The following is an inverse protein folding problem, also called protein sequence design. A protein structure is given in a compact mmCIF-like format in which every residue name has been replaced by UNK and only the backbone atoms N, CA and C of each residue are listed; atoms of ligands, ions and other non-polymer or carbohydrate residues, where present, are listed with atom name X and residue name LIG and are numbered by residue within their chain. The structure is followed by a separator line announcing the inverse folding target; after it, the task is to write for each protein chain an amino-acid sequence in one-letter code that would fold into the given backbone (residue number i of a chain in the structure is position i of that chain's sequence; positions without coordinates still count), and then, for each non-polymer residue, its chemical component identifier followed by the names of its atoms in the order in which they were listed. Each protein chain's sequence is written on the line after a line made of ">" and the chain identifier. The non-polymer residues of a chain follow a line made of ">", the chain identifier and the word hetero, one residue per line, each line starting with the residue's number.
data_IF_908625861597
#
_entry.id   IF_908625861597
#
_cell.length_a   1.000
_cell.length_b   1.000
_cell.length_c   1.000
_cell.angle_alpha   90.00
_cell.angle_beta   90.00
_cell.angle_gamma   90.00
#
_symmetry.space_group_name_H-M   'P 1'
#
loop_
_entity.id
_entity.type
_entity.pdbx_description
1 polymer ?
#
# COMPACT_ATOMS: atom_id res chain seq x y z
N UNK A 1 11.67 32.55 3.09
CA UNK A 1 12.14 31.34 3.35
C UNK A 1 11.74 30.27 2.50
N UNK A 2 13.26 29.57 2.09
CA UNK A 2 13.28 28.18 1.25
C UNK A 2 12.82 27.43 2.05
N UNK A 3 11.89 26.37 1.85
CA UNK A 3 11.81 25.11 2.65
C UNK A 3 12.25 24.31 2.29
N UNK A 4 13.37 23.90 2.96
CA UNK A 4 14.60 22.72 3.23
C UNK A 4 13.99 21.93 3.17
N UNK A 5 13.49 21.06 1.69
CA UNK A 5 13.48 20.07 1.80
C UNK A 5 14.11 18.93 2.02
N UNK A 6 13.13 17.85 2.61
CA UNK A 6 14.43 16.76 2.98
C UNK A 6 15.20 16.40 2.30
N UNK A 7 15.28 16.29 1.10
CA UNK A 7 15.38 15.52 -0.19
C UNK A 7 15.73 16.87 -1.15
N UNK A 8 16.81 16.44 -1.93
CA UNK A 8 17.24 17.49 -2.91
C UNK A 8 17.05 16.85 -3.99
N UNK A 9 16.04 17.35 -4.99
CA UNK A 9 15.44 16.77 -5.77
C UNK A 9 16.79 16.31 -7.17
N UNK A 10 17.46 17.52 -7.66
CA UNK A 10 18.24 17.71 -8.49
C UNK A 10 19.14 16.12 -8.57
N UNK A 11 19.83 15.93 -6.85
CA UNK A 11 21.00 15.50 -6.72
C UNK A 11 20.30 14.29 -6.44
N UNK A 12 19.15 13.69 -5.87
CA UNK A 12 18.41 12.87 -6.33
C UNK A 12 18.36 12.37 -7.84
N UNK A 13 18.14 13.00 -8.61
CA UNK A 13 17.80 12.73 -10.13
C UNK A 13 19.00 12.30 -10.63
N UNK A 14 20.09 13.21 -10.79
CA UNK A 14 21.61 12.81 -10.48
C UNK A 14 22.21 11.45 -10.13
N UNK A 15 22.34 11.15 -8.71
CA UNK A 15 22.73 9.74 -8.36
C UNK A 15 21.57 8.75 -9.07
N UNK A 16 20.53 8.85 -9.53
CA UNK A 16 19.41 8.22 -10.04
C UNK A 16 19.81 7.27 -11.08
N UNK A 17 19.80 8.80 -12.21
CA UNK A 17 20.62 8.55 -13.58
C UNK A 17 22.17 8.04 -13.75
N UNK A 18 23.22 8.37 -12.75
CA UNK A 18 24.70 7.65 -12.77
C UNK A 18 24.33 6.49 -12.40
N UNK A 19 23.50 5.84 -11.27
CA UNK A 19 23.28 4.56 -11.31
C UNK A 19 22.45 3.71 -12.13
N UNK A 20 21.55 4.66 -13.07
CA UNK A 20 21.28 3.65 -13.97
C UNK A 20 22.36 3.29 -15.43
N UNK A 21 22.56 4.26 -15.51
CA UNK A 21 24.03 4.37 -16.51
C UNK A 21 24.47 2.90 -16.05
N UNK A 22 25.22 2.92 -14.70
CA UNK A 22 26.09 1.67 -14.10
C UNK A 22 25.35 0.35 -14.77
N UNK A 23 24.36 0.20 -14.15
CA UNK A 23 23.17 -0.84 -14.41
C UNK A 23 23.37 -1.24 -15.59
N UNK A 24 23.26 -0.63 -16.89
CA UNK A 24 23.44 -0.61 -18.24
C UNK A 24 24.20 -1.11 -18.69
N UNK A 25 25.58 -0.70 -18.46
CA UNK A 25 26.90 -1.03 -18.65
C UNK A 25 27.04 -2.37 -18.40
N UNK A 26 26.83 -3.05 -17.00
CA UNK A 26 26.69 -4.00 -16.38
C UNK A 26 26.03 -5.17 -17.17
N UNK A 27 24.69 -4.56 -17.31
CA UNK A 27 23.87 -5.32 -18.56
C UNK A 27 24.67 -5.74 -19.66
N UNK A 28 25.45 -5.05 -20.23
CA UNK A 28 26.25 -4.77 -21.51
C UNK A 28 26.98 -6.20 -21.56
N UNK A 29 27.38 -5.72 -20.55
CA UNK A 29 28.82 -6.64 -19.86
C UNK A 29 28.78 -8.29 -19.45
N UNK A 30 27.33 -8.10 -19.32
CA UNK A 30 26.47 -9.73 -18.93
C UNK A 30 27.28 -9.72 -17.27
N UNK A 31 27.23 -8.75 -16.40
CA UNK A 31 27.85 -8.64 -14.88
C UNK A 31 26.63 -8.25 -14.51
N UNK A 32 26.57 -8.83 -13.45
CA UNK A 32 25.12 -8.16 -12.41
C UNK A 32 25.32 -6.73 -11.94
N UNK A 33 24.01 -6.49 -11.46
CA UNK A 33 23.94 -5.01 -11.18
C UNK A 33 24.86 -4.30 -9.50
N UNK A 34 25.28 -3.59 -10.40
CA UNK A 34 26.50 -3.04 -9.16
C UNK A 34 25.55 -2.54 -7.85
N UNK A 35 25.70 -2.86 -6.64
CA UNK A 35 24.80 -2.18 -5.70
C UNK A 35 24.17 -0.91 -5.60
N UNK A 36 23.39 -0.91 -4.61
CA UNK A 36 22.54 0.58 -5.22
C UNK A 36 23.03 1.68 -3.96
N UNK A 37 23.52 3.07 -4.80
CA UNK A 37 24.62 3.68 -4.24
C UNK A 37 23.67 4.19 -2.40
N UNK A 38 24.55 4.37 -1.64
CA UNK A 38 23.44 4.70 -0.19
C UNK A 38 22.79 5.98 -0.11
N UNK A 39 23.03 6.49 -0.85
CA UNK A 39 22.25 8.09 -1.20
C UNK A 39 21.04 7.52 -1.79
N UNK A 40 20.89 6.86 -2.67
CA UNK A 40 19.61 6.38 -3.15
C UNK A 40 18.92 5.92 -2.33
N UNK A 41 18.96 4.93 -1.58
CA UNK A 41 18.63 3.98 -0.74
C UNK A 41 18.25 4.85 0.35
N UNK A 42 18.91 5.76 0.87
CA UNK A 42 18.32 6.67 2.03
C UNK A 42 17.08 7.83 1.52
N UNK A 43 17.63 8.07 0.00
CA UNK A 43 15.97 8.62 -0.47
C UNK A 43 14.58 7.77 -0.04
N UNK A 44 15.03 6.67 -0.91
CA UNK A 44 13.80 5.78 -0.17
C UNK A 44 13.07 5.60 0.36
N UNK A 45 14.34 5.72 1.76
CA UNK A 45 13.72 5.47 3.30
C UNK A 45 13.23 6.85 3.88
N UNK A 46 13.96 7.61 3.13
CA UNK A 46 13.44 9.16 4.02
C UNK A 46 11.94 9.32 3.27
N UNK A 47 11.84 9.26 2.30
CA UNK A 47 10.23 9.25 1.22
C UNK A 47 9.20 8.46 1.99
N UNK A 48 9.38 6.82 2.24
CA UNK A 48 8.59 6.08 3.01
C UNK A 48 8.44 6.60 4.83
N UNK A 49 9.59 6.80 5.10
CA UNK A 49 9.39 7.01 6.62
C UNK A 49 8.88 8.71 6.77
N UNK A 50 8.41 10.00 5.87
CA UNK A 50 8.09 10.68 5.73
C UNK A 50 6.39 10.63 5.82
N UNK A 51 6.35 9.94 4.57
CA UNK A 51 5.34 9.22 4.26
C UNK A 51 4.15 8.52 5.09
N UNK A 52 4.72 7.30 5.67
CA UNK A 52 3.97 6.88 6.67
C UNK A 52 3.62 7.80 8.34
N UNK A 53 4.57 8.82 8.10
CA UNK A 53 3.72 10.00 9.11
C UNK A 53 2.26 10.44 9.29
N UNK A 54 2.02 10.69 7.78
CA UNK A 54 0.67 11.21 7.52
C UNK A 54 -0.23 10.46 8.27
N UNK A 55 -1.35 11.60 8.58
CA UNK A 55 -2.87 11.45 9.07
C UNK A 55 -3.25 9.61 8.66
N UNK A 56 -3.30 9.54 7.48
CA UNK A 56 -3.81 8.51 6.63
C UNK A 56 -2.97 6.92 6.94
N UNK A 57 -1.75 6.88 7.56
CA UNK A 57 -0.54 5.73 7.58
C UNK A 57 0.06 5.90 9.12
N UNK A 58 -0.62 6.89 9.62
CA UNK A 58 0.45 6.92 11.33
C UNK A 58 -0.43 5.73 12.15
N UNK A 59 -1.78 5.49 12.27
CA UNK A 59 -2.61 4.41 13.13
C UNK A 59 -2.32 3.07 12.87
N UNK A 60 -1.14 2.93 11.81
CA UNK A 60 -1.07 1.34 11.63
C UNK A 60 0.05 0.50 12.45
N UNK A 61 -0.44 -0.32 12.88
CA UNK A 61 0.51 -0.72 13.87
C UNK A 61 1.89 -1.78 12.79
N UNK A 62 1.42 -2.07 12.13
CA UNK A 62 2.25 -2.51 10.66
C UNK A 62 2.88 -1.92 10.12
N UNK A 63 3.42 -0.31 10.11
CA UNK A 63 4.02 0.76 9.89
C UNK A 63 4.96 0.41 9.38
N UNK A 64 6.37 -0.51 10.31
CA UNK A 64 7.40 -0.66 9.29
C UNK A 64 7.55 -1.92 8.66
N UNK A 65 6.39 -2.30 8.55
CA UNK A 65 5.86 -3.27 6.96
C UNK A 65 5.89 -2.53 5.75
N UNK A 66 5.12 -1.92 6.10
CA UNK A 66 4.53 -1.04 4.65
C UNK A 66 5.69 0.19 4.58
N UNK A 67 6.67 0.66 5.19
CA UNK A 67 8.19 1.61 5.38
C UNK A 67 9.35 0.33 4.43
N UNK A 68 8.69 -0.90 4.51
CA UNK A 68 9.87 -2.13 4.17
C UNK A 68 9.27 -2.45 2.56
N UNK A 69 8.12 -2.31 2.08
CA UNK A 69 6.98 -2.57 1.29
C UNK A 69 7.35 -1.54 0.36
N UNK A 70 7.48 -0.50 0.47
CA UNK A 70 7.85 1.10 -0.08
C UNK A 70 9.40 0.99 -0.47
N UNK A 71 9.91 0.56 0.01
CA UNK A 71 11.47 0.44 -0.65
C UNK A 71 11.88 -0.71 -1.13
N UNK A 72 11.02 -1.86 -0.97
CA UNK A 72 11.34 -3.21 -1.69
C UNK A 72 10.73 -2.85 -3.40
N UNK A 73 9.60 -2.10 -3.37
CA UNK A 73 9.16 -1.25 -4.66
C UNK A 73 9.53 -0.29 -5.44
N UNK A 74 10.59 0.08 -4.28
CA UNK A 74 11.43 1.50 -5.45
C UNK A 74 12.71 0.40 -5.68
N UNK A 75 12.87 -0.88 -4.94
CA UNK A 75 14.34 -1.52 -5.71
C UNK A 75 13.82 -1.78 -7.14
N UNK A 76 12.61 -2.47 -6.97
CA UNK A 76 12.15 -3.34 -7.93
C UNK A 76 11.84 -2.14 -9.11
N UNK A 77 11.42 -1.14 -9.22
CA UNK A 77 11.04 -0.18 -10.11
C UNK A 77 11.93 0.85 -10.40
N UNK A 78 12.86 0.72 -9.88
CA UNK A 78 13.66 2.00 -10.12
C UNK A 78 13.95 2.06 -11.78
N UNK A 79 13.94 1.13 -12.42
CA UNK A 79 14.45 0.94 -13.95
C UNK A 79 13.57 1.60 -14.57
N UNK A 80 12.40 1.54 -13.89
CA UNK A 80 11.17 2.27 -14.98
C UNK A 80 11.34 3.87 -15.22
N UNK A 81 11.93 4.52 -14.20
CA UNK A 81 12.01 6.01 -14.10
C UNK A 81 12.73 6.35 -15.02
N UNK A 82 12.27 7.81 -16.11
CA UNK A 82 12.78 7.64 -17.07
C UNK A 82 13.01 9.36 -17.04
N UNK A 83 14.19 9.37 -17.24
CA UNK A 83 14.90 10.98 -16.89
C UNK A 83 14.35 11.80 -18.17
N UNK A 84 13.81 11.24 -19.33
CA UNK A 84 13.63 12.14 -20.19
C UNK A 84 12.15 12.36 -20.19
N UNK A 85 11.68 11.25 -19.56
CA UNK A 85 9.95 12.23 -19.39
C UNK A 85 10.01 13.13 -17.89
N UNK A 86 10.41 12.51 -17.19
CA UNK A 86 10.13 13.25 -15.88
C UNK A 86 11.45 13.93 -14.79
N UNK A 87 11.77 15.03 -14.73
CA UNK A 87 12.74 15.77 -13.93
C UNK A 87 12.17 15.47 -12.25
N UNK A 88 11.49 14.75 -11.99
CA UNK A 88 10.81 14.81 -10.38
C UNK A 88 11.11 13.26 -9.96
N UNK A 89 12.12 12.38 -9.56
CA UNK A 89 11.79 11.17 -8.94
C UNK A 89 11.19 11.30 -7.95
N UNK A 90 11.54 12.35 -6.97
CA UNK A 90 10.67 12.54 -5.53
C UNK A 90 8.97 11.83 -5.51
N UNK A 91 8.83 13.01 -6.39
CA UNK A 91 7.17 12.48 -7.00
C UNK A 91 7.42 10.99 -7.30
N UNK A 92 7.11 10.59 -8.36
CA UNK A 92 7.49 9.17 -9.03
C UNK A 92 7.40 8.40 -7.79
N UNK A 93 8.85 8.07 -7.46
CA UNK A 93 8.61 6.91 -5.99
C UNK A 93 7.97 7.20 -4.68
N UNK A 94 7.33 8.32 -4.50
CA UNK A 94 6.42 9.16 -3.50
C UNK A 94 4.85 8.27 -4.10
N UNK A 95 4.65 8.11 -5.23
CA UNK A 95 3.52 7.49 -5.51
C UNK A 95 3.51 6.21 -5.73
N UNK A 96 4.45 5.62 -6.29
CA UNK A 96 4.95 4.26 -5.94
C UNK A 96 4.92 3.46 -4.39
N UNK A 97 5.59 4.40 -3.20
CA UNK A 97 5.22 4.07 -1.80
C UNK A 97 4.46 3.88 -1.62
N UNK A 98 3.37 4.91 -2.02
CA UNK A 98 1.89 5.30 -1.81
C UNK A 98 0.68 3.99 -1.97
N UNK A 99 1.26 3.75 -3.41
CA UNK A 99 0.45 2.90 -3.47
C UNK A 99 1.04 0.78 -3.17
N UNK A 100 2.85 0.72 -2.77
CA UNK A 100 2.78 -0.19 -1.66
C UNK A 100 1.88 -0.59 -0.74
N UNK A 101 2.05 1.22 0.15
CA UNK A 101 1.62 1.01 1.06
C UNK A 101 -0.12 0.88 1.09
N UNK A 102 -0.97 1.04 0.34
CA UNK A 102 -2.02 0.92 -0.02
C UNK A 102 -2.68 -0.78 -0.01
N UNK A 103 -1.75 -1.08 -0.67
CA UNK A 103 -1.73 -2.52 -1.33
C UNK A 103 -1.40 -3.29 0.29
N UNK A 104 -0.70 -2.68 1.56
CA UNK A 104 0.00 -3.83 2.74
C UNK A 104 -1.25 -3.75 3.64
N UNK A 105 -1.89 -2.56 3.67
CA UNK A 105 -3.15 -2.36 4.26
C UNK A 105 -4.66 -3.28 3.83
N UNK A 106 -4.74 -3.18 2.58
CA UNK A 106 -5.26 -3.94 1.83
C UNK A 106 -5.24 -5.68 2.26
N UNK A 107 -3.73 -6.19 2.07
CA UNK A 107 -3.58 -7.34 2.32
C UNK A 107 -3.86 -7.74 3.84
N UNK A 108 -3.29 -6.84 5.19
CA UNK A 108 -3.71 -6.77 6.27
C UNK A 108 -5.11 -7.03 6.79
N UNK A 109 -6.10 -5.65 6.33
CA UNK A 109 -7.70 -5.90 5.96
C UNK A 109 -8.17 -7.29 5.63
N UNK A 110 -7.13 -7.99 4.14
CA UNK A 110 -7.85 -9.42 4.06
C UNK A 110 -7.54 -10.35 4.92
N UNK A 111 -6.07 -10.26 5.55
CA UNK A 111 -5.82 -11.44 6.75
C UNK A 111 -7.20 -11.01 7.94
N UNK A 112 -7.23 -9.91 8.40
CA UNK A 112 -8.18 -9.92 9.50
C UNK A 112 -9.67 -10.38 9.24
N UNK A 113 -10.26 -9.93 7.42
CA UNK A 113 -11.61 -10.10 7.37
C UNK A 113 -11.33 -12.01 7.44
N UNK A 114 -10.45 -12.94 7.12
CA UNK A 114 -10.07 -14.36 7.08
C UNK A 114 -10.57 -14.93 8.49
N UNK A 115 -9.57 -14.37 9.31
CA UNK A 115 -9.03 -14.60 11.25
C UNK A 115 -10.50 -14.17 11.50
N UNK A 116 -11.58 -13.48 11.41
CA UNK A 116 -12.73 -13.08 11.76
C UNK A 116 -13.98 -14.13 11.52
N UNK A 117 -13.83 -14.10 10.43
CA UNK A 117 -15.18 -14.85 9.18
C UNK A 117 -14.56 -16.88 9.68
N UNK A 118 -13.40 -17.05 10.20
CA UNK A 118 -13.20 -18.20 11.05
C UNK A 118 -14.03 -18.35 11.71
N UNK A 119 -13.53 -17.40 13.60
CA UNK A 119 -13.83 -17.19 14.42
C UNK A 119 -15.47 -17.64 14.36
N UNK A 120 -16.00 -17.06 13.57
CA UNK A 120 -16.98 -16.69 13.96
C UNK A 120 -17.69 -18.28 12.94
N UNK A 121 -17.29 -18.85 12.14
CA UNK A 121 -17.81 -19.84 11.87
C UNK A 121 -17.29 -21.62 12.77
N UNK A 122 -16.22 -20.96 14.25
CA UNK A 122 -16.35 -21.75 15.18
C UNK A 122 -16.98 -21.97 15.99
N UNK A 123 -18.09 -20.84 15.84
CA UNK A 123 -19.21 -20.34 17.38
C UNK A 123 -18.92 -19.96 18.35
N UNK A 124 -17.06 -19.38 18.50
CA UNK A 124 -16.46 -19.04 19.28
C UNK A 124 -17.36 -17.43 20.10
N UNK A 125 -17.82 -17.19 19.29
CA UNK A 125 -18.77 -15.98 19.41
C UNK A 125 -20.06 -16.05 19.40
N UNK A 126 -20.86 -17.04 19.62
CA UNK A 126 -21.39 -17.33 20.08
C UNK A 126 -22.37 -17.72 21.43
N UNK A 127 -20.93 -18.12 22.37
CA UNK A 127 -21.13 -18.56 24.16
C UNK A 127 -20.77 -17.05 24.30
N UNK A 128 -21.88 -16.17 24.88
CA UNK A 128 -22.18 -14.64 25.46
C UNK A 128 -21.70 -15.31 26.69
N UNK A 129 -20.05 -15.24 27.22
CA UNK A 129 -19.61 -15.18 28.25
C UNK A 129 -20.00 -13.43 28.61
N UNK A 130 -20.82 -13.79 29.79
CA UNK A 130 -20.82 -12.84 30.39
C UNK A 130 -20.09 -12.81 31.95
N UNK A 131 -19.03 -11.45 31.51
CA UNK A 131 -18.36 -11.92 33.00
C UNK A 131 -18.34 -10.24 33.85
N UNK A 132 -17.91 -10.67 35.17
CA UNK A 132 -18.36 -9.33 36.15
C UNK A 132 -16.99 -9.47 35.98
N UNK A 133 -17.23 -7.85 36.01
CA UNK A 133 -15.78 -6.59 36.30
C UNK A 133 -15.62 -6.55 37.83
N UNK A 134 -14.57 -5.75 37.95
CA UNK A 134 -14.65 -5.70 39.67
C UNK A 134 -15.15 -5.17 40.40
N UNK A 135 -16.04 -4.40 39.61
CA UNK A 135 -17.01 -3.41 40.17
C UNK A 135 -18.48 -4.26 40.43
N UNK A 136 -18.79 -6.11 39.87
CA UNK A 136 -19.72 -6.27 39.63
C UNK A 136 -20.45 -6.16 38.90
N UNK A 137 -20.73 -5.52 37.86
CA UNK A 137 -21.15 -4.83 37.16
C UNK A 137 -21.12 -6.36 35.83
N UNK A 138 -22.31 -6.92 35.32
CA UNK A 138 -22.12 -7.75 33.85
C UNK A 138 -21.91 -6.97 32.31
N UNK A 139 -20.78 -7.21 32.12
CA UNK A 139 -20.10 -6.47 30.98
C UNK A 139 -20.43 -7.36 29.72
N UNK A 140 -21.44 -7.40 28.86
CA UNK A 140 -21.72 -8.38 27.65
C UNK A 140 -20.36 -7.57 26.75
N UNK A 141 -19.72 -8.87 26.08
CA UNK A 141 -18.33 -8.48 25.07
C UNK A 141 -19.16 -7.92 24.09
N UNK A 142 -18.34 -6.30 23.81
CA UNK A 142 -18.72 -5.76 22.94
C UNK A 142 -17.36 -6.40 21.49
N UNK A 143 -16.62 -6.62 21.68
CA UNK A 143 -16.28 -7.46 20.55
C UNK A 143 -16.97 -8.14 19.46
N UNK A 144 -18.05 -8.78 19.49
CA UNK A 144 -18.61 -9.41 18.77
C UNK A 144 -19.08 -8.26 17.62
N UNK A 145 -19.95 -7.08 18.28
CA UNK A 145 -20.49 -6.74 17.52
C UNK A 145 -19.54 -5.66 16.79
N UNK A 146 -18.20 -5.27 17.25
CA UNK A 146 -17.24 -5.07 16.29
C UNK A 146 -16.26 -6.20 15.15
N UNK A 147 -16.78 -7.27 15.98
CA UNK A 147 -16.53 -8.13 14.41
C UNK A 147 -17.16 -8.44 13.28
N UNK A 148 -18.76 -8.81 13.81
CA UNK A 148 -19.45 -8.79 12.71
C UNK A 148 -20.40 -7.28 11.93
N UNK A 149 -19.95 -6.07 12.38
CA UNK A 149 -19.52 -4.85 11.47
C UNK A 149 -18.54 -4.65 10.67
N UNK A 150 -17.02 -5.55 11.44
CA UNK A 150 -16.39 -5.56 10.18
C UNK A 150 -15.97 -6.16 9.38
N UNK A 151 -16.88 -7.63 9.54
CA UNK A 151 -17.23 -8.01 8.58
C UNK A 151 -18.08 -7.81 7.41
N UNK A 152 -19.29 -7.53 7.99
CA UNK A 152 -20.16 -6.76 7.05
C UNK A 152 -19.88 -5.39 6.15
N UNK A 153 -19.40 -4.78 6.75
CA UNK A 153 -18.46 -3.35 5.69
C UNK A 153 -17.48 -4.21 5.12
N UNK A 154 -16.46 -5.30 5.39
CA UNK A 154 -15.56 -5.09 4.41
C UNK A 154 -16.50 -6.61 3.08
N UNK A 155 -17.41 -7.11 3.39
CA UNK A 155 -18.12 -7.65 2.30
C UNK A 155 -19.08 -6.98 1.61
N UNK A 156 -19.63 -5.91 2.13
CA UNK A 156 -20.41 -5.00 1.31
C UNK A 156 -19.45 -4.04 0.25
N UNK A 157 -18.39 -3.77 1.34
CA UNK A 157 -17.04 -3.19 -0.19
C UNK A 157 -16.77 -3.77 -1.26
N UNK A 158 -16.40 -4.72 -0.55
CA UNK A 158 -15.98 -6.07 -2.02
C UNK A 158 -17.92 -6.13 -2.96
N UNK A 159 -18.61 -6.48 -2.85
CA UNK A 159 -19.93 -6.08 -3.92
C UNK A 159 -20.23 -4.62 -4.14
N UNK A 160 -19.73 -3.92 -3.45
CA UNK A 160 -20.09 -2.79 -4.26
C UNK A 160 -18.54 -2.49 -5.78
N UNK A 161 -17.66 -3.05 -4.88
CA UNK A 161 -16.55 -3.05 -5.99
C UNK A 161 -16.95 -3.74 -7.04
N UNK A 162 -17.13 -4.84 -7.23
CA UNK A 162 -17.81 -5.82 -7.79
C UNK A 162 -18.90 -4.92 -9.29
N UNK A 163 -19.88 -4.88 -8.71
CA UNK A 163 -20.65 -4.12 -9.22
C UNK A 163 -20.95 -2.64 -9.70
N UNK A 164 -19.64 -1.89 -9.47
CA UNK A 164 -19.07 -1.06 -10.46
C UNK A 164 -18.13 -1.28 -11.52
N UNK A 165 -17.21 -2.77 -10.98
CA UNK A 165 -16.25 -3.42 -12.72
C UNK A 165 -17.39 -3.72 -13.04
N UNK A 166 -18.51 -4.52 -13.12
CA UNK A 166 -19.27 -4.53 -13.76
C UNK A 166 -20.43 -3.70 -14.39
N UNK A 167 -20.81 -2.85 -14.02
CA UNK A 167 -21.30 -1.66 -14.64
C UNK A 167 -20.51 -1.09 -15.67
N UNK A 168 -19.12 -0.94 -15.22
CA UNK A 168 -17.84 -0.61 -16.31
C UNK A 168 -17.76 -1.40 -17.55
N UNK A 169 -18.00 -2.57 -17.52
CA UNK A 169 -17.45 -2.99 -18.17
C UNK A 169 -18.87 -3.09 -19.42
N UNK A 170 -20.31 -3.42 -18.94
CA UNK A 170 -21.67 -3.41 -19.91
C UNK A 170 -21.21 -1.74 -20.62
N UNK A 171 -21.25 -0.71 -19.92
CA UNK A 171 -21.15 0.71 -20.59
C UNK A 171 -19.93 0.84 -21.76
N UNK A 172 -18.67 -0.17 -21.74
CA UNK A 172 -18.04 -0.31 -22.59
C UNK A 172 -18.32 -1.07 -23.54
N UNK A 173 -19.38 -1.91 -23.37
CA UNK A 173 -19.97 -2.88 -24.80
C UNK A 173 -20.60 -2.57 -25.33
N UNK A 174 -21.75 -1.33 -24.86
CA UNK A 174 -22.61 -0.55 -25.15
C UNK A 174 -22.16 0.20 -26.12
N UNK A 175 -20.77 0.71 -26.02
CA UNK A 175 -20.12 1.83 -26.52
C UNK A 175 -19.85 1.32 -27.66
N UNK A 176 -19.48 0.19 -27.80
CA UNK A 176 -18.56 -0.52 -28.71
C UNK A 176 -19.75 -1.44 -30.10
N UNK A 177 -20.87 -1.20 -29.61
CA UNK A 177 -22.16 -1.71 -30.65
C UNK A 177 -22.39 -0.82 -31.41
N UNK A 178 -21.98 -0.44 -32.70
CA UNK A 178 -22.61 0.59 -34.03
C UNK A 178 -23.50 -0.01 -34.30
N UNK A 179 -24.71 0.84 -34.00
CA UNK A 179 -26.13 0.87 -34.54
C UNK A 179 -25.57 0.22 -35.63
N UNK A 180 -26.46 -1.09 -35.79
CA UNK A 180 -26.77 -2.16 -37.10
C UNK A 180 -28.08 -1.17 -37.73
N UNK A 181 -28.38 -0.45 -38.38
CA UNK A 181 -29.64 0.07 -39.20
C UNK A 181 -28.92 -0.90 -40.29
#
# INVERSE_FOLDING_TARGET
>A
MSKNHYINNADFLKALTEYQELCDIAKKEDKQDPPIPNYVGECFLKIAEHLSRKPNFISYSFRDEMIADGIENCLMYFRNFDSAKSNNPFAYFTQIIYYAFLRRIMKEKKQLYVKYKATEQFGILDEHEMFEDSDGNMRQFQLYDNISEFIHNFEENKRKKKESKQKGLEKFLEEELPDSA
#
